data_IF_527444464164
#
_entry.id   IF_527444464164
#
_cell.length_a   1.000
_cell.length_b   1.000
_cell.length_c   1.000
_cell.angle_alpha   90.00
_cell.angle_beta   90.00
_cell.angle_gamma   90.00
#
_symmetry.space_group_name_H-M   'P 1'
#
loop_
_entity.id
_entity.type
_entity.pdbx_description
1 polymer ?
#
# COMPACT_ATOMS: atom_id res chain seq x y z
N UNK A 1 7.13 -6.30 -3.47
CA UNK A 1 6.10 -5.74 -2.38
C UNK A 1 4.82 -6.06 -2.61
N UNK A 2 4.02 -5.25 -1.15
CA UNK A 2 2.51 -5.40 -1.32
C UNK A 2 2.17 -3.89 -1.06
N UNK A 3 0.55 -3.44 -1.94
CA UNK A 3 0.36 -2.88 -1.06
C UNK A 3 -0.93 -3.12 -0.57
N UNK A 4 -1.47 -2.45 0.74
CA UNK A 4 -2.77 -2.95 0.66
C UNK A 4 -3.99 -1.84 0.65
N UNK A 5 -5.07 -2.42 0.35
CA UNK A 5 -6.30 -1.99 0.05
C UNK A 5 -7.46 -2.00 0.79
N UNK A 6 -8.19 -1.49 0.11
CA UNK A 6 -9.81 -2.18 0.08
C UNK A 6 -10.08 -2.56 -1.71
N UNK A 7 -11.47 -3.32 -1.42
CA UNK A 7 -11.95 -3.81 -2.58
C UNK A 7 -12.18 -2.98 -3.35
N UNK A 8 -12.54 -1.41 -3.61
CA UNK A 8 -12.69 -0.62 -4.45
C UNK A 8 -11.08 0.41 -4.86
N UNK A 9 -10.43 0.49 -3.57
CA UNK A 9 -9.32 0.94 -4.14
C UNK A 9 -8.38 -0.24 -5.10
N UNK A 10 -8.39 -1.31 -5.00
CA UNK A 10 -7.78 -2.64 -5.79
C UNK A 10 -8.36 -2.46 -6.66
N UNK A 11 -9.77 -2.62 -7.08
CA UNK A 11 -10.03 -2.33 -8.72
C UNK A 11 -9.96 -1.27 -9.19
N UNK A 12 -9.68 -0.05 -8.42
CA UNK A 12 -9.13 1.13 -9.35
C UNK A 12 -7.97 1.17 -9.67
N UNK A 13 -7.07 0.64 -8.83
CA UNK A 13 -5.52 0.52 -9.38
C UNK A 13 -5.46 -0.91 -10.08
N UNK A 14 -5.96 -2.03 -10.48
CA UNK A 14 -6.15 -2.45 -11.59
C UNK A 14 -6.93 -1.82 -12.65
N UNK A 15 -7.53 -1.41 -12.85
CA UNK A 15 -8.38 -0.59 -13.79
C UNK A 15 -7.53 0.67 -14.43
N UNK A 16 -6.82 1.33 -14.06
CA UNK A 16 -6.10 2.35 -13.80
C UNK A 16 -4.38 2.32 -14.36
N UNK A 17 -3.81 0.98 -13.75
CA UNK A 17 -2.68 0.68 -14.03
C UNK A 17 -2.14 1.57 -12.82
N UNK A 18 -2.43 2.27 -11.77
CA UNK A 18 -1.67 3.55 -11.15
C UNK A 18 -2.00 3.37 -9.74
N UNK A 19 -1.27 3.40 -9.18
CA UNK A 19 -0.85 3.97 -7.50
C UNK A 19 -0.63 5.29 -7.31
N UNK A 20 -2.01 5.81 -6.91
CA UNK A 20 -1.93 7.42 -6.05
C UNK A 20 -1.09 7.56 -5.23
N UNK A 21 -0.54 8.59 -4.74
CA UNK A 21 -0.05 8.70 -3.34
C UNK A 21 -1.10 9.07 -2.33
N UNK A 22 -0.49 8.85 -1.06
CA UNK A 22 -1.04 9.16 0.00
C UNK A 22 -0.75 10.93 0.22
N UNK A 23 -1.42 11.87 0.50
CA UNK A 23 -0.74 13.12 1.16
C UNK A 23 -1.52 13.86 2.26
N UNK A 24 -0.26 14.29 2.73
CA UNK A 24 -0.31 14.66 4.12
C UNK A 24 -1.46 15.76 3.96
N UNK A 25 -1.78 16.85 3.00
CA UNK A 25 -2.96 17.46 2.36
C UNK A 25 -4.26 16.63 3.10
N UNK A 26 -4.05 15.21 2.25
CA UNK A 26 -5.53 14.93 3.03
C UNK A 26 -6.06 13.55 4.27
N UNK A 27 -4.53 13.29 4.54
CA UNK A 27 -4.25 12.40 5.47
C UNK A 27 -3.02 11.75 6.30
N UNK A 28 -2.46 13.07 7.53
CA UNK A 28 -1.04 12.99 7.68
C UNK A 28 -0.67 11.53 8.15
N UNK A 29 -1.88 10.87 8.95
CA UNK A 29 -1.88 9.48 9.25
C UNK A 29 -1.45 8.37 8.55
N UNK A 30 -1.41 8.82 7.01
CA UNK A 30 -1.40 7.68 5.61
C UNK A 30 -0.15 8.31 5.32
N UNK A 31 -0.04 9.24 5.74
CA UNK A 31 1.06 10.19 4.59
C UNK A 31 2.35 10.48 6.06
N UNK A 32 2.61 9.67 6.75
CA UNK A 32 3.51 10.06 7.57
C UNK A 32 4.95 10.15 7.26
N UNK A 33 5.48 9.86 6.24
CA UNK A 33 7.07 9.73 6.01
C UNK A 33 7.11 10.76 4.42
N UNK A 34 6.01 11.96 3.88
CA UNK A 34 5.87 12.48 3.38
C UNK A 34 4.49 11.94 2.42
N UNK A 35 4.21 12.80 1.18
CA UNK A 35 3.70 12.21 0.19
C UNK A 35 4.30 11.18 -0.57
N UNK A 36 3.40 10.50 -0.95
CA UNK A 36 3.74 8.76 -1.25
C UNK A 36 3.43 7.66 -2.03
N UNK A 37 3.93 6.91 -2.05
CA UNK A 37 3.01 5.38 -2.11
C UNK A 37 3.38 4.62 -1.49
N UNK A 38 2.64 4.29 -0.76
CA UNK A 38 2.72 3.11 0.81
C UNK A 38 3.14 1.65 0.44
N UNK A 39 4.19 0.99 1.20
CA UNK A 39 3.91 -0.59 0.51
C UNK A 39 4.18 -1.21 1.77
N UNK A 40 4.53 -2.22 1.60
CA UNK A 40 4.80 -3.52 3.06
C UNK A 40 5.28 -5.12 2.15
N UNK A 41 5.99 -5.12 3.32
CA UNK A 41 7.11 -6.66 3.06
C UNK A 41 6.33 -7.49 3.89
N UNK A 42 4.97 -7.45 4.40
CA UNK A 42 4.41 -8.06 4.95
C UNK A 42 3.53 -9.20 3.81
N UNK A 43 4.16 -10.40 3.38
CA UNK A 43 3.58 -11.32 2.57
C UNK A 43 1.54 -11.62 2.53
N UNK A 44 1.10 -11.02 1.71
CA UNK A 44 0.08 -11.53 1.57
C UNK A 44 -1.06 -13.42 1.78
N UNK A 45 -2.31 -13.25 3.16
CA UNK A 45 -2.41 -14.40 3.37
C UNK A 45 -1.41 -14.70 4.91
N UNK A 46 -0.66 -13.98 5.31
CA UNK A 46 0.32 -14.73 6.54
C UNK A 46 -0.18 -13.50 7.59
N UNK A 47 -1.05 -13.06 7.74
CA UNK A 47 -1.84 -11.78 8.57
C UNK A 47 -3.37 -11.58 8.70
N UNK A 48 -3.77 -11.93 9.61
CA UNK A 48 -5.45 -11.62 9.59
C UNK A 48 -5.85 -10.09 9.41
N UNK A 49 -6.66 -9.35 8.89
CA UNK A 49 -7.22 -8.14 8.86
C UNK A 49 -6.54 -6.76 10.06
N UNK A 50 -7.10 -7.93 11.32
CA UNK A 50 -6.83 -7.29 12.61
C UNK A 50 -5.02 -6.59 12.64
N UNK A 51 -4.34 -7.86 12.54
CA UNK A 51 -2.91 -7.83 12.60
C UNK A 51 -2.57 -6.77 11.61
N UNK A 52 -2.70 -6.57 10.40
CA UNK A 52 -2.19 -5.84 9.25
C UNK A 52 -2.98 -4.14 9.61
N UNK A 53 -3.89 -4.39 9.95
CA UNK A 53 -4.97 -2.86 10.76
C UNK A 53 -3.98 -2.61 11.82
N UNK A 54 -3.43 -3.39 13.40
CA UNK A 54 -2.60 -2.88 13.72
C UNK A 54 -1.25 -2.48 13.31
N UNK A 55 -0.40 -3.37 12.44
CA UNK A 55 0.82 -3.28 11.92
C UNK A 55 0.83 -1.66 11.32
N UNK A 56 -0.15 -1.72 10.42
CA UNK A 56 0.01 -0.01 9.30
C UNK A 56 -0.62 1.27 10.23
N UNK A 57 -1.61 1.09 10.75
CA UNK A 57 -2.47 2.17 11.58
C UNK A 57 -2.47 2.39 13.04
N UNK A 58 -1.70 1.15 13.98
CA UNK A 58 -1.24 0.76 15.24
C UNK A 58 -3.11 1.37 15.91
N UNK A 59 -4.53 0.65 15.24
CA UNK A 59 -5.53 0.73 14.92
C UNK A 59 -6.09 -1.09 14.80
N UNK A 60 -6.14 -1.61 15.44
CA UNK A 60 -6.52 -3.22 15.32
C UNK A 60 -8.07 -3.69 14.47
N UNK A 61 -9.04 -2.30 14.76
CA UNK A 61 -10.37 -2.32 13.96
C UNK A 61 -10.28 -2.04 12.80
N UNK A 62 -9.08 -1.46 11.92
CA UNK A 62 -9.56 -1.05 10.40
C UNK A 62 -9.08 -1.98 9.59
N UNK A 63 -9.32 -3.14 9.63
CA UNK A 63 -9.84 -4.44 8.92
C UNK A 63 -10.10 -4.52 7.44
N UNK A 64 -10.93 -3.69 7.00
CA UNK A 64 -11.84 -3.73 5.87
C UNK A 64 -11.02 -2.39 5.12
N UNK A 65 -10.16 -1.41 5.41
CA UNK A 65 -9.16 -0.72 4.91
C UNK A 65 -7.76 -1.76 4.32
N UNK A 66 -7.84 -2.91 4.62
CA UNK A 66 -6.09 -3.85 4.27
C UNK A 66 -7.28 -5.48 3.89
N UNK A 67 -8.32 -5.68 3.48
CA UNK A 67 -8.66 -6.49 3.05
C UNK A 67 -8.11 -7.24 1.40
N UNK A 68 -7.39 -6.03 0.64
CA UNK A 68 -7.50 -6.49 -0.51
C UNK A 68 -5.96 -6.15 -0.53
N UNK A 69 -5.04 -6.75 -1.44
CA UNK A 69 -3.55 -6.39 -1.97
C UNK A 69 -3.41 -6.27 -3.48
N UNK A 70 -2.10 -5.56 -3.55
CA UNK A 70 -1.50 -5.50 -5.33
C UNK A 70 0.01 -6.14 -4.25
N UNK A 71 0.38 -6.77 -5.22
CA UNK A 71 1.73 -7.63 -5.48
C UNK A 71 2.53 -6.42 -6.49
N UNK A 72 3.19 -5.67 -6.08
CA UNK A 72 3.96 -4.65 -7.12
C UNK A 72 5.61 -5.19 -6.75
N UNK A 73 6.57 -5.47 -8.32
CA UNK A 73 7.80 -5.06 -8.83
C UNK A 73 8.30 -3.89 -8.46
N UNK A 74 9.03 -3.71 -7.47
CA UNK A 74 9.59 -2.52 -6.94
C UNK A 74 11.06 -2.34 -7.67
N UNK A 75 11.54 -3.22 -8.47
CA UNK A 75 13.37 -2.92 -9.22
C UNK A 75 13.03 -1.65 -9.77
N UNK A 76 13.93 -0.94 -9.54
CA UNK A 76 14.29 0.68 -10.19
C UNK A 76 13.15 1.33 -9.52
N UNK A 77 12.31 1.46 -8.55
CA UNK A 77 12.14 2.03 -7.64
C UNK A 77 12.46 2.97 -6.37
N UNK A 78 12.86 3.72 -6.16
CA UNK A 78 13.58 4.42 -4.62
C UNK A 78 12.71 3.91 -3.77
N UNK A 79 12.36 2.89 -3.14
CA UNK A 79 11.91 2.14 -2.13
C UNK A 79 12.56 2.63 -0.89
N UNK A 80 12.22 3.38 0.01
CA UNK A 80 12.57 3.90 1.28
C UNK A 80 11.84 2.93 2.46
N UNK A 81 13.24 2.48 3.76
CA UNK A 81 12.32 2.04 4.94
C UNK A 81 11.79 3.32 5.52
N UNK A 82 10.81 3.20 6.15
CA UNK A 82 10.18 3.85 7.03
C UNK A 82 10.36 3.16 8.70
N UNK A 83 9.53 2.31 8.92
CA UNK A 83 9.17 1.55 10.01
C UNK A 83 9.12 -0.03 9.88
N UNK A 84 9.25 -1.19 10.53
CA UNK A 84 8.76 -2.61 10.70
C UNK A 84 7.57 -2.71 9.83
N UNK A 85 7.77 -3.27 8.74
CA UNK A 85 6.18 -3.68 8.19
C UNK A 85 6.00 -2.45 7.23
N UNK A 86 6.66 -0.99 7.07
CA UNK A 86 6.14 0.26 6.54
C UNK A 86 7.50 0.62 5.96
N UNK A 87 6.64 0.53 4.44
CA UNK A 87 7.61 1.57 2.74
C UNK A 87 6.93 1.97 2.46
N UNK A 88 7.90 2.77 1.50
CA UNK A 88 7.58 4.54 0.93
C UNK A 88 8.18 4.48 -0.33
N UNK A 89 7.60 5.62 -1.33
CA UNK A 89 8.25 5.71 -2.27
C UNK A 89 7.96 7.61 -2.65
N UNK A 90 8.86 8.22 -1.97
CA UNK A 90 8.53 9.55 -2.43
C UNK A 90 8.02 9.84 -3.64
N UNK A 91 6.67 10.66 -3.98
CA UNK A 91 5.95 10.97 -4.80
C UNK A 91 4.78 11.78 -4.80
N UNK A 92 4.31 12.80 -5.28
CA UNK A 92 3.23 13.47 -5.40
C UNK A 92 2.56 13.15 -7.02
N UNK A 93 3.16 12.75 -7.56
CA UNK A 93 2.12 11.80 -8.57
C UNK A 93 1.54 10.63 -8.78
N UNK A 94 0.70 10.33 -9.71
CA UNK A 94 0.68 8.59 -10.06
C UNK A 94 1.59 8.11 -10.30
N UNK A 95 1.99 7.00 -9.44
CA UNK A 95 3.39 5.94 -9.85
C UNK A 95 2.16 4.73 -10.74
N UNK A 96 2.86 4.74 -12.14
CA UNK A 96 2.76 3.78 -12.96
C UNK A 96 3.27 2.63 -12.48
N UNK A 97 2.04 1.61 -13.04
CA UNK A 97 2.18 0.29 -12.59
C UNK A 97 2.25 -0.67 -13.82
N UNK A 98 2.20 -0.40 -14.96
CA UNK A 98 2.03 -0.90 -16.31
C UNK A 98 3.48 -2.21 -16.30
N UNK A 99 3.03 -3.24 -16.24
CA UNK A 99 3.80 -4.28 -16.20
C UNK A 99 4.78 -4.43 -14.71
N UNK A 100 4.18 -3.71 -14.09
CA UNK A 100 4.73 -3.98 -12.55
C UNK A 100 3.75 -4.75 -11.56
N UNK A 101 2.51 -5.28 -11.76
CA UNK A 101 1.77 -5.87 -11.05
C UNK A 101 1.98 -7.53 -11.13
N UNK A 102 2.46 -7.82 -10.10
CA UNK A 102 3.05 -9.52 -10.02
C UNK A 102 2.08 -10.50 -9.37
N UNK A 103 0.79 -9.55 -8.84
CA UNK A 103 -0.13 -10.31 -8.59
C UNK A 103 -1.25 -9.23 -7.67
N UNK A 104 -2.30 -10.17 -7.33
CA UNK A 104 -3.57 -8.65 -6.84
C UNK A 104 -4.54 -9.87 -6.15
N UNK A 105 -5.12 -9.80 -4.99
CA UNK A 105 -6.38 -10.47 -4.56
C UNK A 105 -6.97 -10.09 -3.50
N UNK A 106 -7.59 -11.16 -2.85
CA UNK A 106 -8.14 -10.53 -1.10
C UNK A 106 -7.31 -11.21 -0.22
N UNK A 107 -6.89 -10.50 0.51
CA UNK A 107 -5.77 -11.08 2.05
C UNK A 107 -6.58 -12.27 2.74
#
# INVERSE_FOLDING_TARGET
MHHYTNEAGHDGILASQELRPSTQAANPNDAKFGDGQYLTDIAPGTKRPGQLSAAFYRVPWLGKKVSHYISIDVRGLDVRHGRPGVFYILNDEPLDLTGRIVGSGRN
#
